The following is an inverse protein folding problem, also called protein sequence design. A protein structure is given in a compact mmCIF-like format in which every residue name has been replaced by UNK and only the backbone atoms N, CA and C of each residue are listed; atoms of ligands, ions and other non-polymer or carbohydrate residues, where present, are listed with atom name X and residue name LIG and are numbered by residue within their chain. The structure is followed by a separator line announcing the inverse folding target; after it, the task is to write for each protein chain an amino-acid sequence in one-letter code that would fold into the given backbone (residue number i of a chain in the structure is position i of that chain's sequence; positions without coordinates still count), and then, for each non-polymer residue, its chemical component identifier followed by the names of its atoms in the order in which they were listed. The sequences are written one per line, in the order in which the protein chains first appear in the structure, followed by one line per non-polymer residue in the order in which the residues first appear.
data_IF_868641105104
#
_entry.id   IF_868641105104
#
_cell.length_a   1.000
_cell.length_b   1.000
_cell.length_c   1.000
_cell.angle_alpha   90.00
_cell.angle_beta   90.00
_cell.angle_gamma   90.00
#
_symmetry.space_group_name_H-M   'P 1'
#
loop_
_entity.id
_entity.type
_entity.pdbx_description
1 polymer ?
#
# COMPACT_ATOMS: atom_id res chain seq x y z
N UNK A 1 -4.14 -5.01 -7.28
CA UNK A 1 -2.55 -4.03 -6.80
C UNK A 1 -3.02 -3.54 -6.14
N UNK A 2 -3.74 -2.30 -5.98
CA UNK A 2 -3.92 -0.87 -5.34
C UNK A 2 -4.34 -1.47 -3.98
N UNK A 3 -5.48 -2.75 -3.98
CA UNK A 3 -5.95 -3.36 -2.58
C UNK A 3 -4.92 -3.92 -1.95
N UNK A 4 -4.30 -4.91 -2.62
CA UNK A 4 -3.03 -5.68 -1.73
C UNK A 4 -2.10 -4.68 -0.92
N UNK A 5 -1.28 -3.26 -1.70
CA UNK A 5 -0.60 -2.39 -1.78
C UNK A 5 -1.00 -1.66 -0.61
N UNK A 6 -2.23 -1.31 -0.66
CA UNK A 6 -3.16 -0.74 0.44
C UNK A 6 -2.86 -1.66 1.88
N UNK A 7 -2.73 -2.83 2.19
CA UNK A 7 -2.03 -4.08 3.46
C UNK A 7 -0.60 -3.62 3.31
N UNK A 8 0.08 -3.36 2.61
CA UNK A 8 1.38 -3.04 2.64
C UNK A 8 1.70 -1.94 2.77
N UNK A 9 1.10 -0.60 1.83
CA UNK A 9 1.50 0.48 2.05
C UNK A 9 0.19 1.29 2.64
N UNK A 10 -0.49 0.08 3.90
CA UNK A 10 -1.57 1.44 4.08
C UNK A 10 -0.68 2.57 4.88
N UNK A 11 -0.75 4.14 4.21
CA UNK A 11 -0.96 4.70 4.99
C UNK A 11 -1.49 5.04 6.02
N UNK A 12 -0.43 4.54 7.54
CA UNK A 12 -1.64 4.76 8.79
C UNK A 12 -2.47 6.56 8.06
N UNK A 13 -3.56 6.16 8.24
CA UNK A 13 -4.62 7.75 8.18
C UNK A 13 -3.79 7.87 9.51
N UNK A 14 -2.68 8.43 9.92
CA UNK A 14 -2.74 9.94 11.10
C UNK A 14 -4.44 10.42 10.77
N UNK A 15 -5.45 10.28 11.10
CA UNK A 15 -6.21 10.81 11.86
C UNK A 15 -5.57 12.46 12.38
N UNK A 16 -4.54 13.14 11.68
CA UNK A 16 -3.87 14.35 12.05
C UNK A 16 -5.28 15.54 11.91
N UNK A 17 -6.12 15.46 12.99
CA UNK A 17 -6.67 16.00 13.74
C UNK A 17 -5.93 17.35 13.47
N UNK A 18 -6.50 18.06 12.15
CA UNK A 18 -6.04 19.71 12.54
C UNK A 18 -6.42 20.05 13.43
N UNK A 19 -5.55 20.83 14.14
CA UNK A 19 -5.11 21.81 15.23
C UNK A 19 -6.29 22.93 14.78
N UNK A 20 -7.31 22.58 14.63
CA UNK A 20 -8.29 23.53 15.10
C UNK A 20 -8.62 24.09 16.61
N UNK A 21 -8.14 24.69 17.12
CA UNK A 21 -8.19 25.49 18.36
C UNK A 21 -9.90 25.37 18.53
N UNK A 22 -10.56 24.61 18.83
CA UNK A 22 -11.44 24.44 19.69
C UNK A 22 -11.36 24.22 20.69
N UNK A 23 -11.42 24.74 21.79
CA UNK A 23 -11.70 24.23 22.94
C UNK A 23 -13.21 23.70 23.00
N UNK A 24 -12.81 22.60 22.25
CA UNK A 24 -14.61 21.92 22.90
C UNK A 24 -14.18 20.45 23.67
N UNK A 25 -14.88 20.36 24.66
CA UNK A 25 -15.03 18.71 25.65
C UNK A 25 -14.36 17.79 24.56
N UNK A 26 -13.31 16.88 24.84
CA UNK A 26 -12.43 16.35 24.00
C UNK A 26 -13.65 15.31 24.25
N UNK A 27 -14.19 14.79 23.17
CA UNK A 27 -15.23 13.63 23.34
C UNK A 27 -13.78 12.20 23.65
N UNK A 28 -14.17 11.26 24.61
CA UNK A 28 -13.49 10.59 25.04
C UNK A 28 -13.45 9.22 23.94
N UNK A 29 -14.60 9.20 23.20
CA UNK A 29 -14.86 8.15 22.21
C UNK A 29 -15.32 8.50 20.49
N UNK A 30 -15.03 8.38 19.69
CA UNK A 30 -15.51 8.16 18.37
C UNK A 30 -15.97 7.24 17.47
N UNK A 31 -16.84 7.15 16.41
CA UNK A 31 -16.84 6.24 15.93
C UNK A 31 -16.97 6.81 14.16
N UNK A 32 -16.34 6.26 13.36
CA UNK A 32 -16.54 6.75 11.93
C UNK A 32 -16.39 5.88 10.66
N UNK A 33 -17.74 5.78 10.20
CA UNK A 33 -17.36 4.88 9.00
C UNK A 33 -17.49 5.22 7.40
N UNK A 34 -17.54 4.16 6.55
CA UNK A 34 -17.78 4.63 5.15
C UNK A 34 -18.27 3.66 4.41
N UNK A 35 -19.00 4.04 2.99
CA UNK A 35 -19.06 2.72 1.90
C UNK A 35 -18.75 3.63 0.86
N UNK A 36 -17.72 2.79 -0.12
CA UNK A 36 -17.39 3.60 -1.55
C UNK A 36 -17.64 2.33 -2.59
N UNK A 37 -18.29 2.93 -3.07
CA UNK A 37 -18.47 1.76 -4.92
C UNK A 37 -18.15 2.52 -5.82
N UNK A 38 -17.72 1.32 -7.06
CA UNK A 38 -17.40 1.80 -8.06
C UNK A 38 -16.72 1.09 -9.34
N UNK A 39 -16.31 1.62 -10.78
CA UNK A 39 -15.56 1.01 -11.55
C UNK A 39 -14.45 1.54 -12.13
N UNK A 40 -13.44 0.66 -12.19
CA UNK A 40 -12.01 0.55 -12.62
C UNK A 40 -12.04 0.18 -14.03
N UNK A 41 -11.11 0.58 -14.83
CA UNK A 41 -10.40 -0.11 -16.40
C UNK A 41 -9.05 -0.45 -15.54
N UNK A 42 -8.46 -1.57 -15.64
CA UNK A 42 -7.07 -2.34 -15.61
C UNK A 42 -6.55 -2.70 -17.21
N UNK A 43 -5.94 -2.08 -17.29
CA UNK A 43 -5.32 -2.45 -18.61
C UNK A 43 -4.21 -3.30 -18.76
N UNK A 44 -3.74 -4.23 -17.52
CA UNK A 44 -3.00 -5.49 -17.87
C UNK A 44 -3.57 -6.03 -15.99
N UNK A 45 -4.06 -7.02 -16.07
CA UNK A 45 -4.85 -7.52 -14.40
C UNK A 45 -3.48 -8.55 -14.14
N UNK A 46 -3.22 -8.34 -12.72
CA UNK A 46 -1.97 -9.21 -12.33
C UNK A 46 -2.08 -9.39 -10.82
N UNK A 47 -1.55 -10.70 -9.75
CA UNK A 47 -1.91 -10.73 -8.99
C UNK A 47 -0.19 -10.78 -8.62
N UNK A 48 0.24 -9.41 -7.75
CA UNK A 48 1.40 -9.45 -7.69
C UNK A 48 2.47 -9.79 -7.02
N UNK A 49 1.82 -10.47 -5.62
CA UNK A 49 2.84 -11.72 -4.54
C UNK A 49 2.80 -12.93 -5.56
N UNK A 50 1.71 -13.38 -6.44
CA UNK A 50 2.44 -14.22 -7.43
C UNK A 50 3.36 -14.30 -8.52
N UNK A 51 3.91 -13.14 -8.70
CA UNK A 51 4.18 -12.63 -10.01
C UNK A 51 3.26 -13.26 -11.39
N UNK A 52 2.44 -13.12 -11.43
CA UNK A 52 1.32 -13.52 -12.49
C UNK A 52 0.58 -12.34 -12.93
N UNK A 53 0.65 -12.49 -14.54
CA UNK A 53 -0.28 -11.44 -14.94
C UNK A 53 -0.88 -11.74 -16.56
N UNK A 54 -2.06 -11.32 -16.52
CA UNK A 54 -2.89 -11.93 -17.48
C UNK A 54 -2.37 -11.39 -18.55
N UNK A 55 -1.76 -10.89 -18.79
CA UNK A 55 -1.54 -9.68 -20.18
C UNK A 55 -2.86 -9.40 -20.97
N UNK A 56 -3.56 -9.16 -20.11
CA UNK A 56 -4.97 -8.60 -20.88
C UNK A 56 -5.60 -7.57 -19.86
N UNK A 57 -6.73 -6.47 -20.41
CA UNK A 57 -6.98 -5.78 -19.65
C UNK A 57 -8.37 -6.01 -19.55
N UNK A 58 -9.22 -5.74 -18.53
CA UNK A 58 -10.81 -5.66 -17.76
C UNK A 58 -10.76 -4.60 -17.13
N UNK A 59 -12.56 -4.46 -16.93
CA UNK A 59 -13.05 -3.85 -16.09
C UNK A 59 -13.68 -4.50 -14.74
N UNK A 60 -13.34 -3.66 -13.92
CA UNK A 60 -13.76 -4.24 -12.28
C UNK A 60 -15.09 -3.27 -11.74
N UNK A 61 -15.44 -3.83 -11.09
CA UNK A 61 -16.49 -3.21 -9.78
C UNK A 61 -15.59 -3.55 -8.50
N UNK A 62 -14.98 -2.07 -8.07
CA UNK A 62 -14.65 -1.90 -6.81
C UNK A 62 -15.58 -1.47 -5.55
N UNK A 63 -15.46 -1.98 -4.80
CA UNK A 63 -16.42 -1.55 -3.18
C UNK A 63 -15.09 -1.74 -1.87
N UNK A 64 -15.57 -0.69 -1.17
CA UNK A 64 -14.28 -0.66 0.11
C UNK A 64 -15.33 -0.18 1.54
N UNK A 65 -15.72 -0.81 2.37
CA UNK A 65 -16.47 -0.17 3.31
C UNK A 65 -15.63 -0.13 4.84
N UNK A 66 -16.03 0.34 5.22
CA UNK A 66 -14.71 0.46 6.46
C UNK A 66 -15.64 1.27 8.29
N UNK A 67 -15.06 0.94 9.01
CA UNK A 67 -15.60 1.09 10.51
C UNK A 67 -13.86 1.70 11.25
N UNK A 68 -14.15 2.67 11.92
CA UNK A 68 -13.13 3.18 12.99
C UNK A 68 -13.77 3.14 14.10
N UNK A 69 -13.40 3.13 14.86
CA UNK A 69 -13.30 3.31 16.78
C UNK A 69 -12.23 3.91 16.95
N UNK A 70 -12.43 5.33 17.82
CA UNK A 70 -11.07 6.03 18.34
C UNK A 70 -11.76 6.24 19.85
N UNK A 71 -11.00 5.58 20.51
CA UNK A 71 -10.86 5.91 22.54
C UNK A 71 -9.65 6.80 22.69
N UNK A 72 -10.29 7.80 23.81
CA UNK A 72 -9.24 8.49 24.24
C UNK A 72 -9.63 7.92 26.10
N UNK A 73 -9.28 6.99 26.40
CA UNK A 73 -8.89 7.06 28.08
C UNK A 73 -8.41 8.38 28.35
N UNK A 74 -7.22 9.14 28.47
CA UNK A 74 -6.71 10.27 28.68
C UNK A 74 -6.38 10.50 27.66
N UNK A 75 -5.98 12.23 27.67
CA UNK A 75 -5.75 13.20 26.72
C UNK A 75 -4.24 12.92 26.38
N UNK A 76 -3.43 12.00 26.43
CA UNK A 76 -2.32 11.34 26.05
C UNK A 76 -2.35 9.57 25.59
N UNK A 77 -3.13 9.23 25.87
CA UNK A 77 -3.67 7.60 25.40
C UNK A 77 -4.64 7.97 24.47
N UNK A 78 -4.30 6.84 23.27
CA UNK A 78 -5.24 6.77 22.12
C UNK A 78 -4.86 5.35 21.72
N UNK A 79 -6.32 5.10 21.44
CA UNK A 79 -6.75 3.47 21.06
C UNK A 79 -7.74 3.75 19.48
N UNK A 80 -6.75 2.94 18.83
CA UNK A 80 -7.74 3.07 17.16
C UNK A 80 -7.45 1.68 16.95
N UNK A 81 -9.30 1.11 16.54
CA UNK A 81 -9.68 -0.18 16.49
C UNK A 81 -10.21 0.37 15.02
N UNK A 82 -9.94 -0.93 13.87
CA UNK A 82 -10.94 -0.59 12.50
C UNK A 82 -10.81 -2.04 12.02
N UNK A 83 -11.84 -1.80 11.24
CA UNK A 83 -12.26 -3.43 10.21
C UNK A 83 -12.22 -2.39 8.98
N UNK A 84 -12.45 -2.92 8.11
CA UNK A 84 -12.38 -2.58 6.47
C UNK A 84 -12.44 -4.19 5.41
N UNK A 85 -13.51 -3.60 4.41
CA UNK A 85 -13.59 -4.80 3.88
C UNK A 85 -13.56 -3.90 2.50
N UNK A 86 -12.57 -4.62 1.53
CA UNK A 86 -12.33 -4.22 -0.18
C UNK A 86 -12.46 -5.40 -0.65
N UNK A 87 -13.01 -4.87 -2.10
CA UNK A 87 -13.36 -5.84 -3.00
C UNK A 87 -13.14 -5.08 -4.41
N UNK A 88 -12.22 -6.16 -5.65
CA UNK A 88 -12.25 -6.18 -6.96
C UNK A 88 -12.95 -6.97 -7.54
N UNK A 89 -13.90 -6.95 -8.34
CA UNK A 89 -14.72 -8.28 -9.38
C UNK A 89 -14.64 -7.64 -10.64
N UNK A 90 -13.68 -8.23 -11.39
CA UNK A 90 -13.70 -8.14 -12.77
C UNK A 90 -14.62 -8.74 -13.62
N UNK A 91 -14.71 -8.49 -14.63
CA UNK A 91 -15.68 -8.76 -15.68
C UNK A 91 -15.70 -9.65 -16.56
N UNK A 92 -14.36 -10.05 -16.72
CA UNK A 92 -14.04 -11.33 -17.69
C UNK A 92 -12.98 -12.09 -16.80
N UNK A 93 -12.60 -11.88 -16.37
CA UNK A 93 -11.14 -12.13 -15.09
C UNK A 93 -11.40 -13.08 -14.38
N UNK A 94 -12.26 -13.52 -13.91
CA UNK A 94 -12.76 -13.91 -12.35
C UNK A 94 -12.38 -14.70 -11.14
N UNK A 95 -11.24 -15.66 -12.29
CA UNK A 95 -10.20 -16.37 -11.26
C UNK A 95 -9.36 -14.98 -10.76
N UNK A 96 -9.01 -13.78 -11.06
CA UNK A 96 -8.61 -12.75 -10.88
C UNK A 96 -9.26 -11.93 -9.50
N UNK A 97 -10.35 -12.01 -9.34
CA UNK A 97 -11.72 -11.14 -8.03
C UNK A 97 -10.83 -11.09 -7.05
N UNK A 98 -10.83 -10.21 -6.15
CA UNK A 98 -10.15 -10.07 -5.03
C UNK A 98 -11.18 -9.44 -3.93
N UNK A 99 -11.20 -10.21 -2.86
CA UNK A 99 -11.70 -9.78 -1.49
C UNK A 99 -10.46 -9.69 -0.06
N UNK A 100 -11.42 -8.69 0.08
CA UNK A 100 -9.68 -8.41 1.44
C UNK A 100 -10.94 -8.06 2.77
N UNK A 101 -10.76 -8.24 3.66
CA UNK A 101 -11.13 -7.94 5.08
C UNK A 101 -9.80 -8.10 6.04
N UNK A 102 -9.67 -6.54 6.65
CA UNK A 102 -8.61 -6.07 7.08
C UNK A 102 -8.85 -5.52 8.78
N UNK A 103 -8.58 -6.05 9.67
CA UNK A 103 -8.44 -5.87 11.26
C UNK A 103 -7.46 -5.00 11.58
N UNK A 104 -7.75 -3.80 12.15
CA UNK A 104 -6.75 -3.23 12.59
C UNK A 104 -6.63 -2.49 14.03
N UNK A 105 -5.31 -2.48 14.79
CA UNK A 105 -5.33 -1.81 16.24
C UNK A 105 -4.19 -1.08 16.50
N UNK A 106 -4.37 0.13 16.82
CA UNK A 106 -3.10 0.82 17.42
C UNK A 106 -3.14 1.56 18.76
N UNK A 107 -2.05 1.41 19.82
CA UNK A 107 -2.35 2.50 20.74
C UNK A 107 -1.12 3.05 20.69
N UNK A 108 -1.40 4.13 21.36
CA UNK A 108 -0.31 5.48 21.39
C UNK A 108 0.01 6.19 22.27
N UNK A 109 0.89 6.44 22.97
CA UNK A 109 1.17 7.53 24.20
C UNK A 109 2.00 8.59 24.00
N UNK A 110 1.27 9.69 24.27
CA UNK A 110 2.14 10.76 23.99
C UNK A 110 3.18 11.23 25.26
N UNK A 111 4.23 11.38 24.93
CA UNK A 111 5.24 11.57 26.13
C UNK A 111 5.74 13.14 26.07
N UNK A 112 4.87 14.05 24.91
CA UNK A 112 5.30 15.35 24.93
C UNK A 112 7.15 15.42 24.73
N UNK A 113 7.70 16.06 23.82
CA UNK A 113 7.47 16.14 22.56
C UNK A 113 7.22 14.44 21.34
N UNK A 114 7.24 13.96 22.01
CA UNK A 114 7.25 12.11 21.43
C UNK A 114 6.05 11.31 21.80
N UNK A 115 5.81 10.92 20.45
CA UNK A 115 4.73 9.96 20.54
C UNK A 115 5.08 8.29 20.30
N UNK A 116 4.86 7.39 21.46
CA UNK A 116 5.09 6.07 21.15
C UNK A 116 4.17 5.22 20.75
N UNK A 117 4.34 4.43 19.90
CA UNK A 117 3.03 3.47 19.37
C UNK A 117 3.26 1.86 19.65
N UNK A 118 2.29 1.60 19.13
CA UNK A 118 2.26 -0.54 18.75
C UNK A 118 1.30 0.06 17.76
N UNK A 119 1.36 -1.06 16.54
CA UNK A 119 0.11 -1.28 16.01
C UNK A 119 0.25 -2.77 15.24
N UNK A 120 -1.14 -3.29 15.20
CA UNK A 120 -1.39 -4.16 14.59
C UNK A 120 -2.56 -4.57 13.43
N UNK A 121 -1.86 -5.25 12.58
CA UNK A 121 -2.70 -5.93 11.09
C UNK A 121 -3.22 -7.02 11.25
N UNK A 122 -4.11 -7.36 10.64
CA UNK A 122 -4.29 -8.70 10.17
C UNK A 122 -5.78 -8.56 9.00
N UNK A 123 -4.91 -8.98 7.98
CA UNK A 123 -5.97 -9.26 6.85
C UNK A 123 -5.96 -10.26 5.82
N UNK A 124 -7.15 -11.29 5.84
CA UNK A 124 -7.38 -12.03 5.05
C UNK A 124 -8.25 -11.55 3.80
N UNK A 125 -6.97 -12.38 2.49
CA UNK A 125 -7.39 -12.01 1.22
C UNK A 125 -7.43 -13.23 0.84
N UNK A 126 -9.20 -13.17 -0.42
CA UNK A 126 -9.34 -14.01 -1.43
C UNK A 126 -8.83 -13.95 -3.22
N UNK A 127 -8.51 -15.06 -3.24
CA UNK A 127 -8.39 -14.63 -4.80
C UNK A 127 -9.34 -15.71 -5.72
N UNK A 128 -9.95 -15.38 -6.94
CA UNK A 128 -11.12 -15.98 -7.33
C UNK A 128 -12.35 -16.75 -6.77
N UNK A 129 -12.28 -15.98 -5.79
CA UNK A 129 -13.70 -16.75 -4.03
C UNK A 129 -12.54 -17.66 -3.63
N UNK A 130 -11.84 -18.15 -3.97
CA UNK A 130 -10.58 -19.11 -2.85
C UNK A 130 -9.80 -18.56 -2.25
N UNK A 131 -9.54 -19.01 -0.38
CA UNK A 131 -9.05 -18.38 0.28
C UNK A 131 -7.31 -18.54 -0.53
N UNK A 132 -6.54 -17.11 0.08
CA UNK A 132 -5.67 -16.85 -0.82
C UNK A 132 -4.59 -16.51 0.29
N UNK A 133 -4.37 -15.83 0.90
CA UNK A 133 -3.57 -15.33 1.97
C UNK A 133 -3.94 -14.43 3.27
N UNK A 134 -3.22 -14.79 3.94
CA UNK A 134 -3.02 -14.35 5.24
C UNK A 134 -2.06 -13.56 5.92
N UNK A 135 -1.82 -12.07 6.18
CA UNK A 135 -1.15 -11.21 6.27
C UNK A 135 -1.31 -10.85 7.66
N UNK A 136 -0.34 -10.69 8.49
CA UNK A 136 -0.35 -10.18 9.50
C UNK A 136 1.08 -9.26 9.81
N UNK A 137 0.77 -7.96 10.38
CA UNK A 137 1.82 -7.26 10.82
C UNK A 137 1.88 -6.64 12.16
N UNK A 138 2.94 -6.97 12.75
CA UNK A 138 2.72 -6.09 14.44
C UNK A 138 4.00 -4.51 14.23
N UNK A 139 3.73 -3.79 14.73
CA UNK A 139 5.03 -2.92 14.67
C UNK A 139 4.74 -1.71 15.97
N UNK A 140 6.38 -1.05 16.30
CA UNK A 140 6.24 -0.54 17.00
C UNK A 140 6.84 1.25 16.03
N UNK A 141 6.84 2.31 17.16
CA UNK A 141 7.20 3.28 16.38
C UNK A 141 7.29 4.16 17.27
N UNK A 142 8.03 5.06 16.62
CA UNK A 142 8.38 6.54 17.50
C UNK A 142 8.09 7.68 16.49
N UNK A 143 7.66 8.67 16.74
CA UNK A 143 6.79 9.53 15.86
C UNK A 143 6.89 11.03 17.19
N UNK A 144 7.71 12.14 16.24
CA UNK A 144 7.36 13.52 16.55
C UNK A 144 7.57 14.54 16.04
N UNK A 145 6.78 15.84 16.49
CA UNK A 145 6.81 17.38 15.60
C UNK A 145 8.25 17.45 15.87
N UNK A 146 9.16 17.67 14.78
CA UNK A 146 10.61 18.29 14.93
C UNK A 146 10.59 19.69 14.54
N UNK A 147 9.58 20.28 14.06
CA UNK A 147 9.09 21.63 14.24
C UNK A 147 7.43 22.30 13.63
N UNK A 148 7.00 23.42 14.10
CA UNK A 148 5.87 23.51 13.43
C UNK A 148 5.15 22.47 12.51
N UNK A 149 5.84 22.22 11.06
CA UNK A 149 5.57 22.37 9.88
C UNK A 149 6.35 20.94 9.99
N UNK A 150 6.81 20.07 10.53
CA UNK A 150 7.84 19.18 10.08
C UNK A 150 7.25 17.75 11.26
N UNK A 151 6.75 16.50 11.32
CA UNK A 151 6.63 15.49 11.81
C UNK A 151 7.18 14.24 11.08
N UNK A 152 8.09 13.58 12.06
CA UNK A 152 8.81 12.53 11.73
C UNK A 152 8.15 11.46 12.47
N UNK A 153 8.14 10.20 11.49
CA UNK A 153 8.16 8.68 12.48
C UNK A 153 9.12 8.01 11.73
N UNK A 154 9.35 6.65 12.61
CA UNK A 154 9.94 5.88 12.34
C UNK A 154 9.37 5.11 13.13
N UNK A 155 9.92 3.59 12.54
CA UNK A 155 9.35 2.16 12.80
C UNK A 155 9.49 0.95 12.82
N UNK A 156 9.80 0.40 13.58
CA UNK A 156 10.14 -1.11 13.32
C UNK A 156 8.89 -2.44 13.03
N UNK A 157 9.20 -3.32 12.41
CA UNK A 157 7.95 -4.04 11.68
C UNK A 157 8.24 -5.48 11.56
N UNK A 158 7.01 -6.31 12.05
CA UNK A 158 7.54 -7.98 12.27
C UNK A 158 5.82 -8.13 11.13
N UNK A 159 6.31 -8.85 10.09
CA UNK A 159 5.45 -9.24 9.25
C UNK A 159 5.48 -10.89 9.05
N UNK A 160 4.31 -11.22 8.98
CA UNK A 160 4.36 -13.14 8.31
C UNK A 160 3.07 -12.73 7.33
N UNK A 161 3.77 -13.99 6.05
CA UNK A 161 2.83 -13.75 5.11
C UNK A 161 2.64 -15.65 5.07
N UNK A 162 1.02 -15.39 4.83
CA UNK A 162 0.40 -17.46 5.18
C UNK A 162 -0.15 -17.54 3.50
N UNK A 163 0.35 -18.43 2.76
CA UNK A 163 -0.52 -18.78 0.98
C UNK A 163 -1.15 -19.77 1.46
N UNK A 164 -2.36 -19.87 1.34
CA UNK A 164 -3.15 -21.08 1.11
C UNK A 164 -2.97 -22.01 0.59
N UNK A 165 -2.77 -22.02 -1.28
CA UNK A 165 -1.80 -22.72 -2.11
C UNK A 165 -0.58 -22.97 -2.14
N UNK A 166 0.35 -22.32 -1.69
CA UNK A 166 1.88 -22.27 -1.71
C UNK A 166 2.71 -21.48 -0.64
N UNK A 167 2.71 -22.91 0.29
CA UNK A 167 3.66 -22.62 1.63
C UNK A 167 4.90 -22.48 1.29
N UNK A 168 5.57 -22.77 0.02
CA UNK A 168 6.55 -22.16 -0.28
C UNK A 168 6.91 -20.52 -0.43
N UNK A 169 6.23 -20.16 -0.49
CA UNK A 169 6.02 -18.56 -0.70
C UNK A 169 5.46 -18.06 0.79
N UNK A 170 5.48 -18.19 1.80
CA UNK A 170 5.08 -18.36 3.37
C UNK A 170 6.27 -17.58 3.89
N UNK A 171 5.92 -16.36 4.87
CA UNK A 171 7.70 -15.73 4.84
C UNK A 171 7.26 -15.06 5.96
N UNK A 172 8.44 -15.14 6.83
CA UNK A 172 8.52 -14.00 8.11
C UNK A 172 9.60 -12.81 7.29
N UNK A 173 8.64 -11.25 7.67
CA UNK A 173 9.28 -10.69 7.08
C UNK A 173 9.91 -9.41 8.43
N UNK A 174 11.37 -8.59 8.51
CA UNK A 174 11.46 -8.00 9.11
C UNK A 174 11.88 -6.58 8.17
N UNK A 175 10.74 -5.95 8.90
CA UNK A 175 10.89 -4.60 8.18
C UNK A 175 11.32 -3.08 9.51
N UNK A 176 11.32 -2.20 8.78
CA UNK A 176 11.89 -0.58 9.55
C UNK A 176 11.56 0.50 8.27
N UNK A 177 10.85 1.48 8.72
CA UNK A 177 10.34 2.22 7.96
C UNK A 177 10.51 4.07 8.67
N UNK A 178 10.67 5.19 7.89
CA UNK A 178 10.72 6.17 8.43
C UNK A 178 9.59 7.05 7.22
N UNK A 179 9.34 8.10 7.64
CA UNK A 179 7.98 8.65 7.26
C UNK A 179 8.29 10.11 7.29
N UNK A 180 8.78 11.21 6.73
CA UNK A 180 8.92 12.56 7.10
C UNK A 180 7.76 13.83 6.56
N UNK A 181 6.95 13.99 6.93
CA UNK A 181 5.91 15.04 6.50
C UNK A 181 6.09 16.48 7.14
N UNK A 182 5.85 16.87 5.98
CA UNK A 182 6.01 18.43 5.62
C UNK A 182 4.78 19.58 5.38
N UNK A 183 4.02 20.00 6.59
CA UNK A 183 3.14 20.61 6.29
C UNK A 183 3.15 21.96 6.05
N UNK A 184 2.21 22.96 4.94
CA UNK A 184 1.64 24.06 4.68
C UNK A 184 0.90 24.47 4.37
N UNK A 185 0.21 25.39 3.95
CA UNK A 185 -0.58 26.03 4.35
C UNK A 185 -1.79 25.72 5.57
N UNK A 186 -1.18 26.26 6.39
CA UNK A 186 -2.32 26.04 7.63
C UNK A 186 -2.36 24.39 7.50
N UNK A 187 -1.52 23.39 7.22
CA UNK A 187 -1.72 21.87 7.15
C UNK A 187 -2.55 21.72 6.19
N UNK A 188 -3.12 22.62 5.36
CA UNK A 188 -4.25 21.87 4.06
C UNK A 188 -3.32 21.09 3.23
N UNK A 189 -2.15 21.78 3.29
CA UNK A 189 -1.13 20.85 1.97
C UNK A 189 0.10 20.14 3.10
N UNK A 190 0.22 18.89 2.64
CA UNK A 190 1.51 18.29 3.02
C UNK A 190 1.63 17.43 2.18
N UNK A 191 3.67 16.94 2.10
CA UNK A 191 4.28 16.25 1.87
C UNK A 191 4.71 15.42 1.71
N UNK A 192 4.92 14.43 2.01
CA UNK A 192 5.60 13.21 2.59
C UNK A 192 6.55 12.44 1.46
N UNK A 193 7.58 11.88 2.35
CA UNK A 193 8.69 11.52 2.36
C UNK A 193 9.00 9.74 3.30
N UNK A 194 8.75 9.00 2.74
CA UNK A 194 8.71 7.65 2.99
C UNK A 194 9.63 6.67 2.14
N UNK A 195 10.69 6.12 3.49
CA UNK A 195 11.08 4.87 3.44
C UNK A 195 11.52 3.92 3.96
N UNK A 196 11.43 2.89 3.23
CA UNK A 196 10.73 1.40 3.54
C UNK A 196 12.03 0.26 3.62
N UNK A 197 12.64 -0.34 4.50
CA UNK A 197 13.58 -1.67 4.06
C UNK A 197 12.77 -2.39 4.28
N UNK A 198 12.92 -3.81 3.70
CA UNK A 198 12.23 -5.28 4.43
C UNK A 198 12.69 -6.27 3.65
N UNK A 199 13.18 -7.39 4.73
CA UNK A 199 13.65 -8.47 4.52
C UNK A 199 12.50 -9.46 4.69
N UNK A 200 12.78 -10.38 3.84
CA UNK A 200 11.76 -11.59 3.78
C UNK A 200 12.70 -13.01 3.36
N UNK A 201 12.03 -13.45 4.37
CA UNK A 201 13.00 -15.12 4.35
C UNK A 201 11.74 -15.90 4.77
N UNK A 202 12.05 -16.71 3.34
CA UNK A 202 10.42 -17.35 3.33
C UNK A 202 11.67 -18.81 2.95
N UNK A 203 9.78 -19.47 2.87
CA UNK A 203 9.90 -21.63 3.53
C UNK A 203 10.76 -21.62 2.23
N UNK A 204 11.02 -21.48 0.96
CA UNK A 204 11.61 -21.67 -0.66
C UNK A 204 12.44 -20.25 -0.88
N UNK A 205 13.81 -20.65 -0.38
CA UNK A 205 14.54 -19.53 -0.59
C UNK A 205 14.64 -18.95 -1.80
N UNK A 206 14.08 -19.56 -2.65
CA UNK A 206 13.62 -18.67 -3.94
C UNK A 206 12.86 -17.76 -3.78
N UNK A 207 12.18 -17.39 -2.69
CA UNK A 207 11.45 -16.13 -2.99
C UNK A 207 11.96 -15.49 -1.74
N UNK A 208 13.14 -15.79 -0.83
CA UNK A 208 13.93 -14.58 -0.27
C UNK A 208 14.67 -13.22 -1.14
N UNK A 209 14.13 -11.91 -0.52
CA UNK A 209 14.59 -10.73 -0.90
C UNK A 209 14.43 -10.44 0.20
N UNK A 210 15.35 -9.09 -0.54
CA UNK A 210 15.36 -7.62 0.28
C UNK A 210 14.52 -6.81 -0.37
N UNK A 211 13.73 -5.84 0.00
CA UNK A 211 13.05 -4.94 -0.44
C UNK A 211 13.26 -3.44 0.44
N UNK A 212 13.55 -2.45 -0.85
CA UNK A 212 13.78 -1.08 -0.92
C UNK A 212 12.78 -0.34 -1.68
N UNK A 213 12.03 0.53 -0.40
CA UNK A 213 11.20 1.52 -0.83
C UNK A 213 10.90 3.21 -0.78
N UNK A 214 11.00 3.73 -1.63
CA UNK A 214 10.78 5.31 -1.43
C UNK A 214 9.25 5.23 -2.16
N UNK A 215 8.14 6.15 -0.73
CA UNK A 215 7.10 7.11 -1.25
C UNK A 215 7.73 8.58 -1.03
N UNK A 216 6.77 8.98 -2.48
CA UNK A 216 6.43 10.01 -2.49
C UNK A 216 4.95 10.56 -2.30
N UNK A 217 4.49 11.26 -1.22
CA UNK A 217 3.29 12.12 -2.06
C UNK A 217 2.62 13.39 -1.45
N UNK A 218 1.40 14.09 -2.81
CA UNK A 218 1.59 14.98 -2.25
C UNK A 218 -0.07 15.49 -2.15
N UNK A 219 -0.46 15.77 -1.11
CA UNK A 219 -1.70 15.57 -0.50
C UNK A 219 -2.31 17.58 -0.83
N UNK A 220 -3.46 17.79 -1.15
CA UNK A 220 -4.16 19.44 -0.62
C UNK A 220 -5.31 19.32 -0.95
N UNK A 221 -6.01 19.93 0.19
CA UNK A 221 -7.22 20.45 0.83
C UNK A 221 -7.63 21.43 0.33
N UNK A 222 -8.98 21.72 -0.16
CA UNK A 222 -9.51 23.08 -0.47
C UNK A 222 -11.09 22.74 -0.97
N UNK A 223 -11.78 23.95 -0.91
CA UNK A 223 -13.09 23.99 -0.61
C UNK A 223 -13.16 24.96 -2.49
N UNK A 224 -14.42 24.18 -2.81
CA UNK A 224 -15.01 24.25 -4.13
C UNK A 224 -16.32 24.02 -3.97
N UNK A 225 -16.35 25.08 -4.07
CA UNK A 225 -18.60 25.90 -4.48
C UNK A 225 -19.17 24.94 -2.88
N UNK A 226 -18.01 25.23 -1.56
CA UNK A 226 -18.88 25.23 -0.44
C UNK A 226 -18.64 23.74 0.24
N UNK A 227 -17.99 22.70 -0.64
CA UNK A 227 -17.65 21.44 -0.16
C UNK A 227 -15.79 21.56 -0.21
N UNK A 228 -15.71 20.45 0.75
CA UNK A 228 -14.05 19.89 0.65
C UNK A 228 -13.92 18.83 -0.36
N UNK A 229 -12.59 19.34 -0.86
CA UNK A 229 -12.25 18.69 -1.86
C UNK A 229 -10.36 18.24 -1.40
N UNK A 230 -10.25 17.20 -2.09
CA UNK A 230 -8.82 16.65 -2.00
C UNK A 230 -8.29 16.23 -3.36
N UNK A 231 -6.83 16.20 -3.63
CA UNK A 231 -6.44 16.18 -4.83
C UNK A 231 -5.17 15.40 -3.91
N UNK A 232 -4.58 14.27 -4.45
CA UNK A 232 -3.25 13.32 -3.90
C UNK A 232 -2.49 13.53 -5.43
N UNK A 233 -1.32 13.66 -5.04
CA UNK A 233 -0.17 13.37 -6.25
C UNK A 233 0.81 12.29 -5.39
N UNK A 234 1.19 10.53 -6.05
CA UNK A 234 1.65 9.63 -5.33
C UNK A 234 3.11 9.46 -6.10
N UNK A 235 3.89 9.29 -5.98
CA UNK A 235 5.15 8.10 -6.63
C UNK A 235 5.48 7.15 -5.60
N UNK A 236 6.16 5.80 -6.04
CA UNK A 236 6.76 5.08 -5.55
C UNK A 236 7.75 4.24 -6.39
N UNK A 237 8.95 4.17 -5.96
CA UNK A 237 10.09 3.32 -6.19
C UNK A 237 10.17 2.14 -5.35
N UNK A 238 10.27 0.94 -6.05
CA UNK A 238 10.11 -0.34 -5.64
C UNK A 238 11.57 -1.05 -6.25
N UNK A 239 12.49 -1.21 -5.02
CA UNK A 239 13.77 -2.66 -5.82
C UNK A 239 14.25 -3.76 -4.55
N UNK A 240 13.73 -4.49 -5.38
CA UNK A 240 13.33 -5.79 -4.79
C UNK A 240 14.69 -6.98 -5.57
N UNK A 241 15.43 -7.18 -4.68
CA UNK A 241 16.70 -8.10 -4.72
C UNK A 241 16.46 -9.43 -4.36
N UNK A 242 17.26 -10.65 -4.99
CA UNK A 242 16.39 -11.99 -4.99
C UNK A 242 17.55 -12.80 -4.49
N UNK A 243 17.55 -13.45 -2.86
CA UNK A 243 18.94 -13.96 -2.64
C UNK A 243 20.03 -15.30 -3.73
N UNK A 244 18.39 -16.33 -4.13
CA UNK A 244 18.68 -17.30 -4.49
C UNK A 244 19.04 -17.63 -5.97
N UNK A 245 17.83 -16.66 -6.97
CA UNK A 245 17.22 -16.84 -8.21
C UNK A 245 18.16 -16.86 -9.23
N UNK A 246 18.75 -17.61 -9.96
CA UNK A 246 19.38 -17.23 -10.99
C UNK A 246 18.40 -17.58 -12.26
N UNK A 247 18.17 -16.27 -12.92
CA UNK A 247 17.71 -16.19 -14.47
C UNK A 247 18.53 -16.55 -15.32
N UNK A 248 18.04 -17.81 -15.73
CA UNK A 248 19.13 -17.94 -17.08
C UNK A 248 18.60 -17.29 -18.31
N UNK A 249 19.04 -15.91 -18.48
CA UNK A 249 18.50 -15.69 -20.26
C UNK A 249 19.05 -16.15 -21.47
N UNK A 250 18.30 -17.48 -22.30
CA UNK A 250 18.34 -17.61 -23.14
C UNK A 250 18.91 -16.70 -24.53
N UNK A 251 20.10 -16.06 -24.53
CA UNK A 251 20.33 -15.64 -25.57
C UNK A 251 20.93 -16.80 -26.87
N UNK A 252 20.54 -16.45 -27.64
CA UNK A 252 20.64 -17.72 -29.24
C UNK A 252 22.42 -17.57 -28.62
N UNK A 253 22.55 -18.85 -28.40
CA UNK A 253 24.66 -19.26 -28.56
C UNK A 253 24.88 -18.81 -29.82
N UNK A 254 25.49 -18.09 -30.52
CA UNK A 254 26.26 -17.50 -31.26
C UNK A 254 27.47 -18.17 -30.73
N UNK A 255 27.47 -19.66 -31.51
CA UNK A 255 28.82 -20.09 -31.62
C UNK A 255 29.55 -19.23 -32.59
N UNK A 256 30.29 -18.70 -32.40
CA UNK A 256 31.72 -18.19 -32.93
C UNK A 256 32.15 -19.32 -34.00
N UNK A 257 32.50 -18.76 -35.06
CA UNK A 257 32.26 -19.12 -36.62
C UNK A 257 33.80 -19.95 -36.75
N UNK A 258 34.87 -18.70 -35.65
CA UNK A 258 36.59 -19.09 -35.91
C UNK A 258 36.55 -19.76 -34.80
N UNK A 259 36.12 -20.04 -33.31
CA UNK A 259 37.05 -20.91 -32.51
C UNK A 259 35.98 -21.79 -31.80
N UNK A 260 34.97 -21.67 -31.85
CA UNK A 260 33.88 -23.09 -31.21
C UNK A 260 33.52 -22.65 -30.03
N UNK A 261 34.21 -21.26 -29.60
CA UNK A 261 33.59 -21.31 -28.34
C UNK A 261 31.90 -20.90 -27.78
N UNK A 262 31.76 -21.71 -27.13
CA UNK A 262 30.28 -21.53 -26.32
C UNK A 262 30.05 -19.83 -25.85
N UNK A 263 29.55 -19.36 -25.97
CA UNK A 263 29.64 -17.70 -25.17
C UNK A 263 28.76 -18.30 -23.64
N UNK A 264 29.44 -17.54 -22.76
CA UNK A 264 28.90 -18.03 -21.13
C UNK A 264 27.86 -17.65 -21.27
N UNK A 265 26.76 -18.74 -20.05
CA UNK A 265 25.44 -18.16 -19.61
C UNK A 265 26.00 -17.50 -18.47
N UNK A 266 25.26 -15.94 -18.96
CA UNK A 266 25.41 -14.99 -17.87
C UNK A 266 24.32 -15.45 -17.14
N UNK A 267 24.33 -16.14 -15.54
CA UNK A 267 23.21 -16.73 -15.28
C UNK A 267 23.24 -15.09 -13.69
N UNK A 268 22.17 -14.08 -14.20
CA UNK A 268 22.12 -12.86 -12.98
C UNK A 268 20.80 -12.98 -11.74
N UNK A 269 20.85 -13.52 -10.75
CA UNK A 269 20.44 -12.86 -9.74
C UNK A 269 19.14 -12.14 -10.19
N UNK A 270 17.95 -12.51 -9.63
CA UNK A 270 16.51 -11.95 -10.06
C UNK A 270 16.67 -10.50 -9.52
N UNK A 271 16.38 -9.73 -9.89
CA UNK A 271 16.06 -8.30 -9.79
C UNK A 271 14.68 -7.50 -10.10
N UNK A 272 13.61 -6.84 -9.55
CA UNK A 272 12.73 -6.87 -9.73
C UNK A 272 12.41 -5.18 -9.41
N UNK A 273 12.28 -4.05 -10.13
CA UNK A 273 11.61 -2.96 -9.96
C UNK A 273 10.60 -2.27 -10.57
N UNK A 274 9.88 -1.90 -9.46
CA UNK A 274 8.47 -1.03 -10.09
C UNK A 274 8.94 0.41 -9.48
N UNK A 275 8.22 1.07 -10.61
CA UNK A 275 7.95 2.63 -10.53
C UNK A 275 6.43 2.98 -10.79
N UNK A 276 5.99 3.70 -9.49
CA UNK A 276 4.29 3.75 -10.19
C UNK A 276 3.87 5.40 -9.70
N UNK A 277 2.87 6.05 -10.45
CA UNK A 277 2.63 6.68 -10.43
C UNK A 277 1.56 7.45 -10.50
N UNK A 278 0.51 7.87 -9.30
CA UNK A 278 -0.62 7.79 -8.95
C UNK A 278 -1.88 9.33 -8.72
N UNK A 279 -2.88 9.57 -9.10
CA UNK A 279 -3.50 10.81 -9.09
C UNK A 279 -4.77 10.22 -8.98
N UNK A 280 -5.37 11.18 -7.90
CA UNK A 280 -6.75 11.15 -7.61
C UNK A 280 -7.26 12.20 -7.03
N UNK A 281 -8.76 12.23 -7.10
CA UNK A 281 -9.56 13.66 -6.80
C UNK A 281 -11.08 13.47 -6.24
N UNK A 282 -10.59 13.65 -4.72
CA UNK A 282 -11.71 13.13 -3.91
C UNK A 282 -12.89 14.88 -4.35
N UNK A 283 -13.99 14.70 -4.92
CA UNK A 283 -14.55 15.75 -4.78
C UNK A 283 -15.61 15.45 -4.18
N UNK A 284 -15.70 16.38 -2.84
CA UNK A 284 -16.85 16.42 -2.41
C UNK A 284 -18.08 17.21 -3.14
N UNK A 285 -19.47 16.69 -2.77
CA UNK A 285 -20.78 16.36 -3.17
C UNK A 285 -22.01 17.54 -2.41
N UNK A 286 -21.40 17.00 -1.10
CA UNK A 286 -21.94 17.76 0.33
C UNK A 286 -21.36 16.75 1.35
N UNK A 287 -21.51 16.95 2.68
CA UNK A 287 -20.83 16.55 4.21
C UNK A 287 -20.89 14.91 4.15
N UNK A 288 -21.63 14.56 2.92
CA UNK A 288 -21.89 12.88 3.27
C UNK A 288 -20.82 12.38 1.72
N UNK A 289 -22.00 12.69 0.84
CA UNK A 289 -20.92 11.97 -0.43
C UNK A 289 -19.70 13.12 -1.14
N UNK A 290 -19.16 11.54 -1.58
CA UNK A 290 -18.01 12.26 -2.26
C UNK A 290 -17.78 11.40 -3.52
N UNK A 291 -17.42 11.80 -4.81
CA UNK A 291 -17.01 11.27 -5.85
C UNK A 291 -15.20 11.05 -6.19
N UNK A 292 -14.61 10.04 -6.36
CA UNK A 292 -13.18 10.26 -6.65
C UNK A 292 -12.94 9.28 -7.96
N UNK A 293 -12.81 10.26 -8.95
CA UNK A 293 -11.79 10.15 -10.08
C UNK A 293 -10.38 9.63 -9.86
N UNK A 294 -9.80 8.40 -10.36
CA UNK A 294 -8.07 7.86 -10.00
C UNK A 294 -7.45 7.53 -11.21
N UNK A 295 -6.29 8.13 -10.81
CA UNK A 295 -5.80 7.15 -12.54
C UNK A 295 -4.10 6.58 -11.30
N UNK A 296 -3.57 5.05 -11.83
CA UNK A 296 -2.34 4.69 -11.31
C UNK A 296 -1.38 4.23 -12.67
N UNK A 297 -0.91 4.78 -12.98
CA UNK A 297 0.18 3.98 -13.91
C UNK A 297 1.48 3.58 -12.66
N UNK A 298 1.78 2.35 -13.46
CA UNK A 298 3.29 1.46 -13.11
C UNK A 298 3.93 1.07 -14.39
N UNK A 299 5.41 1.24 -13.96
CA UNK A 299 6.14 0.26 -15.14
C UNK A 299 7.04 -0.84 -13.81
N UNK A 300 6.82 -2.04 -13.92
CA UNK A 300 7.37 -3.36 -13.55
C UNK A 300 8.41 -3.72 -14.30
N UNK A 301 9.77 -3.50 -14.17
CA UNK A 301 10.39 -4.07 -14.25
C UNK A 301 11.69 -5.70 -14.14
N UNK A 302 11.84 -6.58 -14.41
CA UNK A 302 12.19 -7.68 -14.03
C UNK A 302 13.35 -8.07 -15.39
N UNK A 303 14.62 -8.83 -14.94
CA UNK A 303 14.78 -10.18 -15.50
C UNK A 303 14.01 -11.01 -15.59
N UNK A 304 12.91 -11.17 -15.39
CA UNK A 304 11.94 -12.78 -14.95
C UNK A 304 10.94 -12.23 -16.45
N UNK A 305 10.63 -12.76 -17.36
CA UNK A 305 9.57 -12.30 -18.11
C UNK A 305 8.15 -11.77 -17.98
N UNK A 306 7.75 -12.49 -16.89
CA UNK A 306 6.06 -12.93 -16.36
C UNK A 306 6.35 -11.84 -15.17
N UNK A 307 7.75 -11.33 -14.44
CA UNK A 307 7.25 -9.48 -13.73
C UNK A 307 7.50 -8.60 -14.45
N UNK A 308 7.92 -8.56 -16.12
CA UNK A 308 8.12 -7.22 -16.65
C UNK A 308 6.96 -6.96 -17.57
N UNK A 309 6.40 -5.92 -17.10
CA UNK A 309 5.32 -5.36 -17.26
C UNK A 309 4.95 -3.97 -17.40
N UNK A 310 3.52 -3.01 -18.12
CA UNK A 310 3.40 -1.86 -17.58
C UNK A 310 2.02 -2.39 -17.47
N UNK A 311 1.39 -1.36 -16.32
CA UNK A 311 0.15 -1.14 -15.97
C UNK A 311 -0.64 -0.20 -15.83
N UNK A 312 -1.77 0.47 -16.08
CA UNK A 312 -2.33 1.56 -15.92
C UNK A 312 -3.91 1.22 -15.56
N UNK A 313 -4.10 1.61 -14.67
CA UNK A 313 -5.87 1.38 -13.72
C UNK A 313 -6.49 3.19 -13.43
N UNK A 314 -7.36 3.17 -14.04
CA UNK A 314 -8.24 3.97 -13.95
C UNK A 314 -9.94 4.18 -13.49
N UNK A 315 -10.29 4.99 -12.46
CA UNK A 315 -11.18 4.50 -11.95
C UNK A 315 -11.98 5.49 -11.47
N UNK A 316 -13.61 5.34 -11.36
CA UNK A 316 -14.37 6.44 -10.38
C UNK A 316 -14.93 5.77 -9.29
N UNK A 317 -15.00 6.30 -8.27
CA UNK A 317 -16.31 5.93 -6.73
C UNK A 317 -16.95 6.94 -6.18
N UNK A 318 -18.15 6.39 -6.29
CA UNK A 318 -18.36 7.11 -5.31
C UNK A 318 -18.72 6.72 -3.63
N UNK A 319 -18.48 7.94 -2.84
CA UNK A 319 -18.40 7.29 -1.16
C UNK A 319 -19.00 8.21 -0.68
N UNK A 320 -19.67 7.23 0.66
CA UNK A 320 -20.31 7.82 1.67
C UNK A 320 -19.71 7.74 2.78
N UNK A 321 -19.91 9.15 3.57
CA UNK A 321 -18.75 9.08 4.77
C UNK A 321 -19.89 9.34 6.18
N UNK A 322 -19.71 8.74 7.56
CA UNK A 322 -20.65 9.00 8.80
C UNK A 322 -20.39 8.59 9.69
#
# INVERSE_FOLDING_TARGET
MQLIQRILTLPLAIGLASPVLMVQAQEKASANGYLEGGFEHDSNVTVDELNTSADESDQAWVFDAGLEGILKPTERLNVTLGYSLSGRQYQNLDEFDQDIHLLSADVSYDFDPVTVGTSYYYSHATLGSDPFLDFRRASVYLGSLLAEDVYLRGSLQDKHKEFDDSDARDAEIKGASLDAFFFFNQAQSHFLLGLDGDREDAEAKAYDNDLLRVRVALVHRFTLAGEENRLRFGWRYEDREYEEVTVTSTSPVLTDPLTGDLTERSSNERADKARILEASWRIGLNEVFSVEPSVSWGQYTSNVDSADYDKTVAGVTLRADF
#
